data_IF_175905472755
#
_entry.id   IF_175905472755
#
_cell.length_a   1.000
_cell.length_b   1.000
_cell.length_c   1.000
_cell.angle_alpha   90.00
_cell.angle_beta   90.00
_cell.angle_gamma   90.00
#
_symmetry.space_group_name_H-M   'P 1'
#
loop_
_entity.id
_entity.type
_entity.pdbx_description
1 polymer ?
#
# COMPACT_ATOMS: atom_id res chain seq x y z
N UNK A 1 -15.30 13.77 -16.64
CA UNK A 1 -15.80 13.03 -15.06
C UNK A 1 -16.30 13.29 -13.75
N UNK A 2 -17.29 14.07 -13.51
CA UNK A 2 -17.26 14.16 -12.09
C UNK A 2 -16.89 13.32 -10.74
N UNK A 3 -16.36 13.53 -9.91
CA UNK A 3 -15.81 12.62 -8.64
C UNK A 3 -17.29 11.52 -8.18
N UNK A 4 -18.37 12.61 -8.41
CA UNK A 4 -19.48 11.73 -7.77
C UNK A 4 -20.39 10.67 -8.94
N UNK A 5 -19.84 10.59 -10.70
CA UNK A 5 -20.28 10.06 -11.64
C UNK A 5 -18.95 8.41 -11.25
N UNK A 6 -18.02 9.05 -10.54
CA UNK A 6 -16.86 7.68 -10.67
C UNK A 6 -17.34 6.64 -9.71
N UNK A 7 -17.65 7.73 -8.34
CA UNK A 7 -17.61 6.39 -6.84
C UNK A 7 -19.26 6.10 -7.10
N UNK A 8 -20.27 6.76 -8.15
CA UNK A 8 -21.58 5.66 -8.20
C UNK A 8 -21.13 4.74 -8.78
N UNK A 9 -20.64 4.68 -10.10
CA UNK A 9 -19.92 3.27 -10.68
C UNK A 9 -19.13 2.47 -9.97
N UNK A 10 -18.11 2.77 -9.25
CA UNK A 10 -17.72 1.70 -8.35
C UNK A 10 -18.50 1.63 -7.26
N UNK A 11 -19.42 2.08 -6.75
CA UNK A 11 -20.79 1.37 -5.94
C UNK A 11 -21.72 0.42 -6.58
N UNK A 12 -21.65 0.74 -7.91
CA UNK A 12 -22.80 -0.32 -8.99
C UNK A 12 -21.72 -1.54 -9.51
N UNK A 13 -20.28 -1.90 -9.08
CA UNK A 13 -19.15 -2.61 -9.73
C UNK A 13 -19.16 -2.25 -11.31
N UNK A 14 -19.54 -0.98 -11.57
CA UNK A 14 -19.40 -0.54 -13.22
C UNK A 14 -17.77 -0.33 -12.94
N UNK A 15 -17.24 -0.22 -14.54
CA UNK A 15 -15.56 -0.53 -14.76
C UNK A 15 -15.35 1.08 -14.59
N UNK A 16 -15.08 1.88 -13.77
CA UNK A 16 -14.81 3.01 -13.43
C UNK A 16 -13.42 3.69 -14.73
N UNK A 17 -13.54 4.67 -15.62
CA UNK A 17 -12.10 5.16 -15.50
C UNK A 17 -11.40 5.79 -14.88
N UNK A 18 -9.78 5.57 -14.94
CA UNK A 18 -8.78 5.18 -14.33
C UNK A 18 -9.04 6.43 -13.37
N UNK A 19 -8.56 6.81 -12.45
CA UNK A 19 -8.04 8.10 -11.46
C UNK A 19 -6.70 8.35 -11.97
N UNK A 20 -6.98 10.13 -12.77
CA UNK A 20 -5.68 10.52 -12.91
C UNK A 20 -4.98 11.38 -12.12
N UNK A 21 -5.53 11.33 -10.82
CA UNK A 21 -5.20 12.31 -9.64
C UNK A 21 -4.05 10.95 -9.00
N UNK A 22 -4.38 9.91 -9.13
CA UNK A 22 -3.22 8.79 -8.72
C UNK A 22 -2.20 8.37 -10.00
N UNK A 23 -0.90 8.33 -10.20
CA UNK A 23 -0.49 7.46 -11.58
C UNK A 23 -0.25 6.21 -11.14
N UNK A 24 0.24 5.67 -12.07
CA UNK A 24 -0.39 3.93 -11.85
C UNK A 24 0.77 3.38 -10.86
N UNK A 25 2.28 3.96 -11.20
CA UNK A 25 2.59 3.67 -10.26
C UNK A 25 2.61 4.05 -8.74
N UNK A 26 1.75 5.11 -8.23
CA UNK A 26 1.49 5.30 -6.69
C UNK A 26 0.28 4.46 -6.66
N UNK A 27 -0.49 4.42 -7.07
CA UNK A 27 -1.06 3.24 -7.44
C UNK A 27 -1.16 1.78 -7.01
N UNK A 28 0.08 1.25 -7.33
CA UNK A 28 0.97 -0.03 -7.54
C UNK A 28 1.49 0.40 -6.06
N UNK A 29 2.28 1.15 -5.81
CA UNK A 29 2.94 1.02 -4.32
C UNK A 29 1.82 1.21 -3.57
N UNK A 30 0.65 1.56 -3.25
CA UNK A 30 -0.79 2.01 -2.35
C UNK A 30 -0.80 0.82 -2.26
N UNK A 31 -0.95 -0.25 -3.20
CA UNK A 31 -1.97 -1.73 -3.34
C UNK A 31 -0.45 -2.83 -2.19
N UNK A 32 0.89 -2.17 -2.38
CA UNK A 32 1.39 -3.09 -1.51
C UNK A 32 1.73 -2.64 -0.27
N UNK A 33 1.54 -1.46 -0.34
CA UNK A 33 1.31 -1.67 1.44
C UNK A 33 -0.13 -1.84 2.31
N UNK A 34 -0.94 -1.99 1.39
CA UNK A 34 -2.41 -2.54 1.99
C UNK A 34 -1.92 -4.23 1.65
N UNK A 35 -0.95 -4.56 1.16
CA UNK A 35 -1.31 -6.06 1.18
C UNK A 35 -0.03 -6.14 2.49
N UNK A 36 1.22 -5.32 2.87
CA UNK A 36 1.68 -5.38 3.76
C UNK A 36 0.95 -5.61 5.18
N UNK A 37 0.38 -4.92 4.89
CA UNK A 37 -0.85 -4.32 5.86
C UNK A 37 -1.81 -5.54 6.53
N UNK A 38 -2.44 -5.95 5.42
CA UNK A 38 -3.11 -7.36 5.27
C UNK A 38 -2.52 -8.67 5.90
N UNK A 39 -1.49 -8.63 5.68
CA UNK A 39 -0.54 -9.57 6.31
C UNK A 39 -0.59 -9.70 7.16
N UNK A 40 0.23 -8.48 7.97
CA UNK A 40 0.34 -8.46 9.39
C UNK A 40 -0.82 -8.77 9.89
N UNK A 41 -2.21 -8.31 9.69
CA UNK A 41 -3.56 -8.19 10.32
C UNK A 41 -3.54 -10.04 10.29
N UNK A 42 -3.33 -10.72 9.26
CA UNK A 42 -3.55 -12.02 9.12
C UNK A 42 -2.87 -12.77 10.37
N UNK A 43 -1.42 -12.18 10.83
CA UNK A 43 -0.49 -12.56 11.60
C UNK A 43 0.61 -12.81 11.33
N UNK A 44 1.15 -13.36 9.98
CA UNK A 44 2.13 -13.08 8.72
C UNK A 44 3.35 -12.65 9.54
N UNK A 45 4.71 -12.86 9.85
CA UNK A 45 5.90 -12.01 10.29
C UNK A 45 5.95 -11.29 9.25
N UNK A 46 6.76 -10.29 9.42
CA UNK A 46 7.42 -8.92 8.27
C UNK A 46 8.77 -10.02 7.64
N UNK A 47 9.13 -11.10 7.86
CA UNK A 47 10.00 -12.11 7.38
C UNK A 47 8.85 -12.52 5.84
N UNK A 48 7.80 -13.02 6.35
CA UNK A 48 6.78 -14.12 5.32
C UNK A 48 6.40 -13.13 4.55
N UNK A 49 6.37 -12.02 4.70
CA UNK A 49 5.74 -10.76 3.99
C UNK A 49 6.72 -10.29 3.29
N UNK A 50 8.01 -10.28 3.29
CA UNK A 50 9.27 -9.91 2.56
C UNK A 50 9.04 -11.30 1.51
N UNK A 51 9.35 -12.06 2.23
CA UNK A 51 9.78 -13.95 0.95
C UNK A 51 8.33 -13.41 0.14
N UNK A 52 7.43 -13.06 0.42
CA UNK A 52 5.99 -13.04 -0.27
C UNK A 52 6.20 -12.22 -1.46
N UNK A 53 6.38 -10.57 -0.89
CA UNK A 53 5.87 -9.37 -1.26
C UNK A 53 7.05 -8.72 -2.19
N UNK A 54 8.40 -9.27 -1.78
CA UNK A 54 9.59 -8.44 -1.96
C UNK A 54 10.44 -9.68 -2.77
N UNK A 55 9.87 -10.56 -2.89
CA UNK A 55 10.59 -11.60 -3.42
C UNK A 55 11.86 -11.83 -2.28
N UNK A 56 12.17 -12.17 -0.91
CA UNK A 56 13.58 -11.59 -0.22
C UNK A 56 13.56 -13.61 -0.43
N UNK A 57 15.09 -13.81 -0.02
CA UNK A 57 15.26 -14.90 0.21
C UNK A 57 15.05 -15.50 1.83
N UNK A 58 14.60 -17.07 2.10
CA UNK A 58 14.19 -17.20 3.42
C UNK A 58 15.84 -17.66 3.97
N UNK A 59 15.36 -16.81 5.09
CA UNK A 59 17.23 -17.09 6.04
C UNK A 59 16.68 -17.04 7.56
N UNK A 60 17.88 -17.90 8.38
CA UNK A 60 17.46 -17.60 9.92
C UNK A 60 17.27 -16.29 10.34
N UNK A 61 16.14 -16.02 11.63
CA UNK A 61 15.85 -15.23 12.35
C UNK A 61 16.57 -14.19 12.29
N UNK A 62 18.18 -14.61 12.81
CA UNK A 62 19.56 -14.06 12.93
C UNK A 62 19.85 -12.99 11.63
N UNK A 63 19.59 -13.98 10.86
CA UNK A 63 20.54 -13.08 9.09
C UNK A 63 19.27 -12.33 8.88
N UNK A 64 17.97 -12.73 9.37
CA UNK A 64 16.71 -11.81 8.70
C UNK A 64 16.72 -10.01 9.82
N UNK A 65 17.77 -10.25 10.65
CA UNK A 65 18.05 -8.74 11.29
C UNK A 65 18.71 -7.59 10.47
N UNK A 66 19.35 -8.18 9.50
CA UNK A 66 20.32 -7.64 8.40
C UNK A 66 19.90 -7.74 7.41
N UNK A 67 19.01 -7.66 6.83
CA UNK A 67 18.77 -7.91 5.50
C UNK A 67 18.22 -6.48 5.14
N UNK A 68 18.25 -6.07 3.94
CA UNK A 68 17.52 -5.17 3.48
C UNK A 68 16.36 -4.74 2.81
N UNK A 69 15.83 -6.18 2.85
CA UNK A 69 14.11 -6.06 2.44
C UNK A 69 13.27 -6.46 3.89
N UNK A 70 14.07 -6.73 4.83
CA UNK A 70 13.37 -6.09 6.24
C UNK A 70 13.33 -4.71 6.73
N UNK A 71 14.00 -3.93 6.37
CA UNK A 71 14.17 -2.13 6.50
C UNK A 71 12.73 -1.94 5.12
N UNK A 72 12.92 -2.53 4.39
CA UNK A 72 11.77 -2.22 3.21
C UNK A 72 10.68 -2.21 3.80
N UNK A 73 10.35 -3.77 4.16
CA UNK A 73 9.00 -3.95 4.25
C UNK A 73 8.39 -3.42 5.68
N UNK A 74 9.20 -2.83 6.40
CA UNK A 74 8.77 -1.66 7.56
C UNK A 74 8.72 -0.87 7.31
N UNK A 75 9.12 -0.22 6.30
CA UNK A 75 8.84 1.09 6.10
C UNK A 75 7.82 0.98 5.31
N UNK A 76 7.09 -0.14 4.08
CA UNK A 76 5.73 0.03 3.55
C UNK A 76 4.92 -0.23 4.37
N UNK A 77 5.08 -1.02 5.48
CA UNK A 77 4.21 -0.92 6.35
C UNK A 77 4.03 0.30 7.40
N UNK A 78 4.86 0.94 7.65
CA UNK A 78 5.29 2.53 8.49
C UNK A 78 3.96 3.35 7.46
N UNK A 79 4.53 3.31 6.09
CA UNK A 79 4.01 3.97 5.41
C UNK A 79 2.30 4.21 5.01
N UNK A 80 2.21 2.19 4.75
CA UNK A 80 0.98 2.53 4.81
C UNK A 80 0.10 2.21 5.66
N UNK A 81 0.23 2.08 6.85
CA UNK A 81 -0.54 2.96 8.28
C UNK A 81 -0.61 4.12 8.21
N UNK A 82 0.01 5.03 8.22
CA UNK A 82 0.06 6.54 7.80
C UNK A 82 -1.15 7.12 7.02
N UNK A 83 -1.73 5.99 5.88
CA UNK A 83 -2.66 6.20 4.86
C UNK A 83 -4.08 5.40 5.66
N UNK A 84 -4.09 4.56 6.52
CA UNK A 84 -5.24 3.61 7.38
C UNK A 84 -5.77 4.49 8.51
N UNK A 85 -5.14 5.46 8.74
CA UNK A 85 -5.15 6.39 10.18
C UNK A 85 -4.96 7.89 9.59
N UNK A 86 -5.75 8.02 8.47
CA UNK A 86 -6.37 9.04 7.75
C UNK A 86 -5.99 9.57 6.65
N UNK A 87 -4.24 9.51 6.50
CA UNK A 87 -3.72 10.46 5.33
C UNK A 87 -4.14 9.51 3.92
N UNK A 88 -4.99 8.58 3.66
CA UNK A 88 -6.15 8.68 2.46
C UNK A 88 -7.10 9.68 2.04
N UNK A 89 -6.59 10.27 2.69
CA UNK A 89 -7.80 11.99 1.95
C UNK A 89 -7.20 12.65 1.62
N UNK A 90 -5.86 12.49 1.58
CA UNK A 90 -4.54 12.89 0.46
C UNK A 90 -4.97 12.77 -0.73
N UNK A 91 -5.34 11.16 -0.70
CA UNK A 91 -4.96 10.69 -2.11
C UNK A 91 -6.77 11.26 -2.98
N UNK A 92 -7.77 11.74 -2.07
CA UNK A 92 -8.74 12.17 -2.74
C UNK A 92 -9.04 13.60 -3.56
N UNK A 93 -8.26 14.24 -2.81
CA UNK A 93 -7.57 15.73 -3.25
C UNK A 93 -6.49 15.63 -4.45
N UNK A 94 -6.79 16.43 -4.98
CA UNK A 94 -6.08 16.49 -6.43
C UNK A 94 -4.81 17.46 -5.57
N UNK A 95 -3.53 17.39 -5.72
CA UNK A 95 -3.10 18.43 -4.99
C UNK A 95 -2.71 19.37 -3.66
N UNK A 96 -2.88 19.52 -2.69
CA UNK A 96 -2.42 20.15 -1.55
C UNK A 96 -0.87 19.26 -1.41
N UNK A 97 0.14 20.56 -1.70
CA UNK A 97 0.95 20.40 -1.14
C UNK A 97 0.96 19.94 0.44
N UNK A 98 1.87 18.61 1.08
CA UNK A 98 1.94 18.92 2.26
C UNK A 98 3.04 19.23 2.75
N UNK A 99 2.97 20.87 3.59
CA UNK A 99 4.73 20.88 4.18
C UNK A 99 4.46 20.66 5.72
#
# INVERSE_FOLDING_TARGET
MDTIRRFACALRLRRTEPDQRVSSYRRRNLRQMLRVIDGRRSGATFQEIAEIALHADHVSTTAWKSMPERDAVMRRFREGMRYVEGAYRSLLFRRHPMT
#
